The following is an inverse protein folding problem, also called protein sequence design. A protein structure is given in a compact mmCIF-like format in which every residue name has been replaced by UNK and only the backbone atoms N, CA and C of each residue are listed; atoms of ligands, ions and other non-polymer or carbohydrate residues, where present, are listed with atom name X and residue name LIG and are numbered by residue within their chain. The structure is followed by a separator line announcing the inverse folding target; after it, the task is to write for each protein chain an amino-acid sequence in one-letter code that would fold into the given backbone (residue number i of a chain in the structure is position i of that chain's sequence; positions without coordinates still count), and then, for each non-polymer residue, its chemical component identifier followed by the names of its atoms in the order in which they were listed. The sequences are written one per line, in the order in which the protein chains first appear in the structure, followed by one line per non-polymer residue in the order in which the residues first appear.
data_IF_389330037090
#
_entry.id   IF_389330037090
#
_cell.length_a   1.000
_cell.length_b   1.000
_cell.length_c   1.000
_cell.angle_alpha   90.00
_cell.angle_beta   90.00
_cell.angle_gamma   90.00
#
_symmetry.space_group_name_H-M   'P 1'
#
loop_
_entity.id
_entity.type
_entity.pdbx_description
1 polymer ?
#
# COMPACT_ATOMS: atom_id res chain seq x y z
N UNK A 1 16.76 -75.72 26.52
CA UNK A 1 17.34 -74.69 26.29
C UNK A 1 17.08 -73.79 25.25
N UNK A 2 17.05 -72.78 25.61
CA UNK A 2 16.60 -71.25 24.31
C UNK A 2 15.19 -71.13 23.79
N UNK A 3 14.12 -70.83 24.33
CA UNK A 3 12.75 -70.29 23.54
C UNK A 3 12.54 -69.11 24.56
N UNK A 4 12.40 -67.88 24.01
CA UNK A 4 11.66 -66.58 25.16
C UNK A 4 12.47 -65.32 25.37
N UNK A 5 12.40 -65.03 24.56
CA UNK A 5 13.48 -63.07 24.10
C UNK A 5 12.66 -62.69 23.04
N UNK A 6 11.70 -62.63 23.11
CA UNK A 6 10.52 -61.43 22.39
C UNK A 6 9.52 -61.05 22.71
N UNK A 7 9.27 -59.97 24.22
CA UNK A 7 8.43 -59.02 23.63
C UNK A 7 8.95 -58.29 25.07
N UNK A 8 9.09 -56.67 24.79
CA UNK A 8 9.13 -56.34 25.61
C UNK A 8 10.02 -54.89 25.20
N UNK A 9 10.11 -54.00 24.03
CA UNK A 9 10.86 -53.33 23.50
C UNK A 9 9.72 -52.46 22.45
N UNK A 10 8.51 -51.96 22.54
CA UNK A 10 7.70 -51.24 21.53
C UNK A 10 6.39 -50.91 22.32
N UNK A 11 6.75 -49.41 22.62
CA UNK A 11 6.03 -49.01 24.02
C UNK A 11 6.52 -48.00 24.18
N UNK A 12 7.50 -47.53 23.32
CA UNK A 12 7.88 -45.86 23.93
C UNK A 12 6.44 -45.22 23.18
N UNK A 13 5.50 -45.24 24.10
CA UNK A 13 4.36 -44.07 24.09
C UNK A 13 5.56 -42.73 23.77
N UNK A 14 5.37 -42.55 22.18
CA UNK A 14 5.11 -41.09 21.96
C UNK A 14 4.44 -40.00 22.95
N UNK A 15 4.18 -39.66 24.02
CA UNK A 15 3.30 -38.73 24.83
C UNK A 15 2.78 -37.84 23.86
N UNK A 16 2.21 -37.98 22.49
CA UNK A 16 1.49 -36.75 22.26
C UNK A 16 0.63 -36.27 23.21
N UNK A 17 1.18 -35.06 23.78
CA UNK A 17 0.83 -33.72 24.71
C UNK A 17 -0.95 -33.42 24.14
N UNK A 18 -1.59 -34.16 24.86
CA UNK A 18 -3.05 -33.76 23.97
C UNK A 18 -3.06 -32.06 24.56
N UNK A 19 -3.42 -31.17 23.24
CA UNK A 19 -3.67 -29.86 23.58
C UNK A 19 -4.58 -29.75 24.21
N UNK A 20 -4.47 -28.79 25.43
CA UNK A 20 -4.82 -28.51 26.69
C UNK A 20 -5.67 -26.91 26.37
N UNK A 21 -7.19 -27.18 27.19
CA UNK A 21 -7.70 -25.45 26.72
C UNK A 21 -7.84 -25.27 28.26
N UNK A 22 -7.00 -23.74 28.61
CA UNK A 22 -7.29 -23.15 29.57
C UNK A 22 -7.94 -21.63 29.25
N UNK A 23 -9.33 -22.17 30.54
CA UNK A 23 -10.31 -20.81 30.02
C UNK A 23 -9.99 -20.10 31.71
N UNK A 24 -9.87 -18.95 31.08
CA UNK A 24 -9.44 -18.00 32.22
C UNK A 24 -10.32 -16.97 32.25
N UNK A 25 -10.65 -16.22 33.33
CA UNK A 25 -11.95 -14.76 33.79
C UNK A 25 -10.87 -13.61 34.10
N UNK A 26 -9.72 -13.88 34.49
CA UNK A 26 -9.60 -12.79 35.10
C UNK A 26 -7.84 -11.98 34.44
N UNK A 27 -6.95 -11.68 35.03
CA UNK A 27 -5.63 -10.97 34.88
C UNK A 27 -4.74 -12.17 35.30
N UNK A 28 -4.87 -12.90 36.81
CA UNK A 28 -4.20 -13.47 37.79
C UNK A 28 -4.11 -14.71 36.66
N UNK A 29 -5.22 -15.00 36.39
CA UNK A 29 -5.55 -16.59 35.96
C UNK A 29 -4.88 -16.77 34.31
N UNK A 30 -5.39 -15.56 33.46
CA UNK A 30 -4.35 -15.65 31.73
C UNK A 30 -2.88 -15.19 32.29
N UNK A 31 -2.13 -14.36 33.22
CA UNK A 31 -1.06 -14.86 33.51
C UNK A 31 -0.50 -15.78 34.30
N UNK A 32 -1.14 -16.70 34.60
CA UNK A 32 -0.70 -18.31 34.91
C UNK A 32 -0.62 -18.93 33.70
N UNK A 33 -1.97 -19.06 33.32
CA UNK A 33 -2.35 -20.29 32.11
C UNK A 33 -1.28 -19.86 31.02
N UNK A 34 -0.77 -18.67 30.57
CA UNK A 34 0.27 -17.91 29.62
C UNK A 34 1.61 -18.70 29.88
N UNK A 35 2.19 -18.83 31.56
CA UNK A 35 3.21 -19.51 32.16
C UNK A 35 3.15 -21.00 31.87
N UNK A 36 1.91 -21.53 32.06
CA UNK A 36 2.14 -23.24 32.09
C UNK A 36 1.62 -23.32 30.60
N UNK A 37 1.51 -22.66 29.94
CA UNK A 37 0.66 -23.74 28.18
C UNK A 37 2.13 -24.22 27.76
N UNK A 38 1.80 -24.78 27.22
CA UNK A 38 2.48 -25.80 26.30
C UNK A 38 2.38 -25.71 24.94
N UNK A 39 3.43 -26.43 24.20
CA UNK A 39 3.17 -26.08 22.76
C UNK A 39 2.05 -27.13 21.94
N UNK A 40 0.95 -26.18 21.28
CA UNK A 40 -0.41 -26.94 20.99
C UNK A 40 -1.46 -26.85 21.53
N UNK A 41 -1.21 -25.78 23.19
CA UNK A 41 -2.55 -25.71 23.84
C UNK A 41 -3.52 -24.59 23.37
N UNK A 42 -4.43 -24.39 23.73
CA UNK A 42 -5.16 -22.95 23.50
C UNK A 42 -5.68 -22.55 24.76
N UNK A 43 -5.59 -21.02 24.82
CA UNK A 43 -5.93 -20.40 26.05
C UNK A 43 -6.84 -19.34 25.67
N UNK A 44 -8.30 -19.79 25.97
CA UNK A 44 -9.72 -18.97 26.20
C UNK A 44 -9.63 -18.03 27.27
N UNK A 45 -9.95 -16.98 26.61
CA UNK A 45 -10.13 -15.48 27.51
C UNK A 45 -11.71 -15.05 27.70
N UNK A 46 -11.96 -15.63 28.41
CA UNK A 46 -13.46 -14.89 28.33
C UNK A 46 -13.64 -13.62 28.63
N UNK A 47 -15.32 -12.78 28.22
CA UNK A 47 -15.77 -11.60 28.45
C UNK A 47 -15.33 -10.89 29.45
N UNK A 48 -14.01 -10.34 29.91
CA UNK A 48 -13.10 -9.70 30.88
C UNK A 48 -12.57 -8.55 30.75
N UNK A 49 -12.21 -7.83 31.28
CA UNK A 49 -10.61 -6.51 31.18
C UNK A 49 -9.46 -7.24 31.84
N UNK A 50 -9.02 -7.39 31.14
CA UNK A 50 -6.97 -8.48 31.19
C UNK A 50 -6.45 -6.78 31.84
N UNK A 51 -6.02 -6.12 32.81
CA UNK A 51 -4.82 -5.34 32.71
C UNK A 51 -3.11 -5.68 32.58
N UNK A 52 -2.85 -5.25 32.26
CA UNK A 52 -1.37 -5.32 31.86
C UNK A 52 -0.84 -5.44 30.36
N UNK A 53 0.45 -6.33 30.43
CA UNK A 53 1.08 -6.77 29.51
C UNK A 53 2.03 -8.16 29.47
N UNK A 54 1.17 -8.37 28.35
CA UNK A 54 1.17 -9.98 28.04
C UNK A 54 2.17 -10.79 27.48
N UNK A 55 2.62 -11.95 27.50
CA UNK A 55 3.90 -12.53 26.78
C UNK A 55 3.61 -13.84 26.12
N UNK A 56 3.76 -14.74 24.97
CA UNK A 56 3.41 -15.47 24.40
C UNK A 56 4.38 -16.25 23.48
N UNK A 57 5.50 -17.14 25.09
CA UNK A 57 6.54 -17.54 24.55
C UNK A 57 6.61 -19.51 23.68
N UNK A 58 5.45 -19.30 23.46
CA UNK A 58 4.81 -20.88 23.05
C UNK A 58 4.02 -20.91 22.05
N UNK A 59 3.81 -22.33 21.43
CA UNK A 59 3.16 -22.15 20.46
C UNK A 59 1.99 -22.50 20.54
N UNK A 60 0.95 -21.13 20.52
CA UNK A 60 -0.63 -21.60 21.31
C UNK A 60 -1.44 -20.58 20.78
N UNK A 61 -2.61 -21.58 20.69
CA UNK A 61 -3.54 -20.53 20.23
C UNK A 61 -4.20 -19.57 21.15
N UNK A 62 -4.21 -18.46 21.11
CA UNK A 62 -4.59 -17.05 22.18
C UNK A 62 -6.11 -16.78 21.84
N UNK A 63 -7.20 -17.44 22.42
CA UNK A 63 -8.23 -16.89 21.90
C UNK A 63 -9.00 -15.66 22.47
N UNK A 64 -10.19 -14.88 22.29
CA UNK A 64 -10.68 -14.03 22.76
C UNK A 64 -12.29 -14.41 22.36
N UNK A 65 -13.30 -14.88 23.33
CA UNK A 65 -14.40 -14.71 23.60
C UNK A 65 -15.08 -13.20 23.39
N UNK A 66 -16.04 -13.12 23.10
CA UNK A 66 -16.77 -11.71 22.95
C UNK A 66 -16.48 -10.63 23.62
N UNK A 67 -15.66 -9.45 23.30
CA UNK A 67 -15.66 -8.48 24.51
C UNK A 67 -14.22 -9.14 25.22
N UNK A 68 -13.58 -9.93 25.41
CA UNK A 68 -12.73 -10.11 25.90
C UNK A 68 -11.08 -9.11 25.73
N UNK A 69 -10.82 -8.54 26.75
CA UNK A 69 -9.99 -7.14 25.97
C UNK A 69 -8.67 -7.06 26.82
N UNK A 70 -7.95 -7.13 25.94
CA UNK A 70 -6.25 -6.81 26.70
C UNK A 70 -6.11 -5.31 27.28
N UNK A 71 -5.62 -4.66 28.40
CA UNK A 71 -5.63 -2.93 28.37
C UNK A 71 -4.70 -3.50 28.86
N UNK A 72 -3.89 -2.59 28.42
CA UNK A 72 -1.78 -1.97 28.38
C UNK A 72 -1.86 -0.96 29.11
N UNK A 73 -2.63 -0.37 29.74
CA UNK A 73 -2.42 0.65 30.68
C UNK A 73 -1.60 1.98 30.13
N UNK A 74 -1.40 2.44 28.58
CA UNK A 74 -0.90 3.32 28.32
C UNK A 74 0.77 2.84 28.64
N UNK A 75 1.11 1.75 28.61
CA UNK A 75 2.41 0.80 28.87
C UNK A 75 2.82 -0.07 27.73
N UNK A 76 3.91 0.39 27.32
CA UNK A 76 4.81 -1.22 26.73
C UNK A 76 4.12 -1.48 25.69
N UNK A 77 4.35 -2.59 25.32
CA UNK A 77 3.08 -3.51 24.60
C UNK A 77 2.22 -4.45 24.94
N UNK A 78 1.50 -4.22 24.01
CA UNK A 78 -0.60 -4.71 24.83
C UNK A 78 0.11 -6.62 25.46
N UNK A 79 0.22 -6.96 23.92
CA UNK A 79 0.70 -8.57 23.81
C UNK A 79 2.48 -8.63 22.86
N UNK A 80 3.39 -9.14 23.40
CA UNK A 80 4.42 -9.76 22.72
C UNK A 80 4.05 -11.28 22.44
N UNK A 81 5.02 -11.72 21.58
CA UNK A 81 4.97 -12.68 20.71
C UNK A 81 6.39 -13.55 20.42
N UNK A 82 6.90 -14.19 21.42
CA UNK A 82 8.24 -15.00 21.02
C UNK A 82 7.85 -16.08 20.71
N UNK A 83 7.86 -16.64 19.73
CA UNK A 83 7.37 -17.86 19.34
C UNK A 83 6.70 -17.95 18.22
N UNK A 84 7.22 -19.55 17.11
CA UNK A 84 6.41 -19.11 16.40
C UNK A 84 5.12 -19.86 15.96
N UNK A 85 4.28 -19.74 14.94
CA UNK A 85 3.01 -20.66 14.30
C UNK A 85 1.85 -19.93 15.71
N UNK A 86 2.22 -19.20 16.49
CA UNK A 86 1.45 -18.05 17.66
C UNK A 86 0.08 -17.69 16.84
N UNK A 87 -1.36 -18.54 17.52
CA UNK A 87 -2.84 -17.54 17.02
C UNK A 87 -3.18 -16.74 17.87
N UNK A 88 -3.10 -15.63 17.70
CA UNK A 88 -4.03 -14.47 18.17
C UNK A 88 -5.52 -14.05 17.29
N UNK A 89 -6.54 -14.42 18.57
CA UNK A 89 -7.95 -14.25 17.55
C UNK A 89 -8.77 -14.04 18.67
N UNK A 90 -9.98 -12.73 17.63
CA UNK A 90 -10.75 -12.51 18.66
C UNK A 90 -10.42 -11.67 19.93
N UNK A 91 -9.62 -11.00 20.37
CA UNK A 91 -9.17 -10.13 21.12
C UNK A 91 -9.40 -8.29 20.73
N UNK A 92 -9.81 -8.10 21.48
CA UNK A 92 -10.07 -6.23 21.88
C UNK A 92 -8.49 -5.97 22.66
N UNK A 93 -7.81 -5.33 21.75
CA UNK A 93 -6.63 -4.53 22.44
C UNK A 93 -6.48 -3.82 22.59
N UNK A 94 -6.40 -2.59 23.76
CA UNK A 94 -6.16 -1.56 23.80
C UNK A 94 -5.18 -0.54 24.56
N UNK A 95 -5.35 0.81 24.76
CA UNK A 95 -3.86 1.58 25.52
C UNK A 95 -3.02 0.78 25.26
N UNK A 96 -2.04 0.90 24.35
CA UNK A 96 -0.95 0.44 24.77
C UNK A 96 0.11 1.47 24.64
N UNK A 97 1.43 2.18 25.30
CA UNK A 97 2.44 3.15 25.01
C UNK A 97 2.26 3.63 24.13
N UNK A 98 2.91 4.69 23.65
CA UNK A 98 2.78 5.54 22.47
C UNK A 98 4.53 6.00 22.09
N UNK A 99 5.35 5.34 22.99
CA UNK A 99 6.23 5.57 22.57
C UNK A 99 6.79 4.54 21.49
N UNK A 100 7.05 5.31 20.16
CA UNK A 100 7.76 4.64 18.83
C UNK A 100 9.58 4.36 18.91
N UNK A 101 10.05 4.92 19.54
CA UNK A 101 11.37 4.77 20.58
C UNK A 101 11.64 3.30 20.76
N UNK A 102 10.56 2.84 21.43
CA UNK A 102 10.78 1.82 22.09
C UNK A 102 9.86 0.60 21.65
N UNK A 103 8.81 1.47 20.34
CA UNK A 103 8.45 -0.33 19.36
C UNK A 103 7.35 -0.49 20.27
N UNK A 104 6.58 0.52 20.69
CA UNK A 104 5.09 0.24 21.82
C UNK A 104 4.19 -0.38 20.73
N UNK A 105 3.64 -1.44 20.88
CA UNK A 105 2.44 -1.93 19.91
C UNK A 105 1.37 -2.48 20.38
N UNK A 106 0.14 -2.63 19.86
CA UNK A 106 -0.86 -3.45 20.49
C UNK A 106 -0.69 -4.77 20.25
N UNK A 107 0.07 -5.68 19.07
CA UNK A 107 1.04 -6.47 19.52
C UNK A 107 2.37 -6.15 18.86
N UNK A 108 3.05 -6.66 19.86
CA UNK A 108 4.96 -7.42 19.32
C UNK A 108 4.92 -8.13 18.53
N UNK A 109 5.94 -8.43 17.80
CA UNK A 109 6.39 -9.93 17.20
C UNK A 109 7.68 -9.48 17.21
N UNK A 110 8.28 -10.29 17.90
CA UNK A 110 10.09 -11.05 18.30
C UNK A 110 10.18 -11.31 17.49
N UNK A 111 11.84 -11.37 17.02
CA UNK A 111 12.70 -12.61 16.15
C UNK A 111 12.11 -13.48 17.08
N UNK A 112 11.95 -14.28 16.39
CA UNK A 112 11.40 -16.24 15.84
C UNK A 112 10.00 -16.23 16.26
N UNK A 113 8.94 -15.14 16.03
CA UNK A 113 7.76 -15.33 15.83
C UNK A 113 7.45 -15.14 14.05
N UNK A 114 7.53 -16.54 13.50
CA UNK A 114 7.55 -16.88 12.45
C UNK A 114 6.05 -17.41 11.94
N UNK A 115 5.62 -17.43 11.24
CA UNK A 115 4.35 -18.19 10.79
C UNK A 115 2.97 -17.93 11.98
N UNK A 116 3.23 -16.77 12.28
CA UNK A 116 2.12 -16.75 13.36
C UNK A 116 1.04 -16.31 12.57
N UNK A 117 -0.47 -16.57 13.18
CA UNK A 117 -1.68 -15.23 12.82
C UNK A 117 -2.39 -14.98 13.50
N UNK A 118 -2.56 -13.18 12.97
CA UNK A 118 -2.85 -12.45 13.88
C UNK A 118 -4.42 -12.26 13.04
N UNK A 119 -5.71 -12.92 14.00
CA UNK A 119 -6.82 -12.57 12.95
C UNK A 119 -8.16 -12.37 13.87
N UNK A 120 -8.90 -11.28 13.37
CA UNK A 120 -9.79 -10.98 13.69
C UNK A 120 -10.24 -9.80 15.10
N UNK A 121 -8.77 -9.57 15.75
CA UNK A 121 -8.80 -8.78 16.35
C UNK A 121 -9.01 -6.89 16.11
N UNK A 122 -9.35 -6.47 17.44
CA UNK A 122 -9.75 -5.01 17.45
C UNK A 122 -8.60 -4.50 18.36
N UNK A 123 -8.01 -3.82 17.72
CA UNK A 123 -7.00 -2.97 18.17
C UNK A 123 -6.79 -1.50 18.38
N UNK A 124 -6.99 -0.76 19.82
CA UNK A 124 -7.28 0.93 19.57
C UNK A 124 -6.38 1.40 20.43
N UNK A 125 -5.12 2.38 19.48
CA UNK A 125 -4.31 2.83 20.54
C UNK A 125 -3.18 3.64 20.14
N UNK A 126 -2.58 4.30 20.32
CA UNK A 126 -1.51 5.83 19.89
C UNK A 126 -0.34 5.03 19.42
N UNK A 127 0.41 4.11 19.34
CA UNK A 127 1.81 3.37 18.98
C UNK A 127 1.27 2.77 17.74
N UNK A 128 2.22 1.55 17.31
CA UNK A 128 2.27 1.10 16.72
C UNK A 128 1.14 0.04 16.92
N UNK A 129 0.24 -0.56 16.06
CA UNK A 129 -0.72 -1.65 15.87
C UNK A 129 -0.18 -2.94 16.04
N UNK A 130 0.55 -3.62 15.40
CA UNK A 130 1.40 -4.69 14.84
C UNK A 130 2.62 -4.51 14.30
N UNK A 131 3.48 -4.63 15.22
CA UNK A 131 4.95 -4.43 14.96
C UNK A 131 5.86 -5.85 14.84
N UNK A 132 6.35 -5.92 13.94
CA UNK A 132 7.98 -7.19 13.75
C UNK A 132 8.48 -7.02 13.25
N UNK A 133 9.47 -7.54 13.77
CA UNK A 133 11.35 -7.65 12.88
C UNK A 133 11.93 -9.28 12.64
N UNK A 134 12.54 -9.11 12.00
CA UNK A 134 13.12 -10.57 11.30
C UNK A 134 12.40 -11.80 11.62
N UNK A 135 11.05 -11.71 10.87
CA UNK A 135 10.14 -12.85 10.36
C UNK A 135 10.09 -13.47 9.14
N UNK A 136 9.48 -14.82 9.41
CA UNK A 136 9.33 -15.22 8.14
C UNK A 136 7.52 -15.69 8.14
N UNK A 137 6.84 -15.73 6.97
CA UNK A 137 5.18 -15.76 7.02
C UNK A 137 4.36 -15.65 8.30
N UNK A 138 4.60 -14.12 8.75
CA UNK A 138 3.13 -13.74 9.42
C UNK A 138 1.92 -13.27 8.64
N UNK A 139 0.89 -14.21 9.14
CA UNK A 139 -0.42 -13.96 8.71
C UNK A 139 -1.42 -12.89 9.23
N UNK A 140 -1.45 -11.52 8.82
CA UNK A 140 -2.12 -10.49 9.68
C UNK A 140 -3.50 -9.84 8.93
N UNK A 141 -4.56 -11.04 9.23
CA UNK A 141 -6.20 -11.28 8.86
C UNK A 141 -7.11 -10.92 9.22
N UNK A 142 -8.52 -9.62 8.72
CA UNK A 142 -9.56 -9.43 9.33
C UNK A 142 -9.04 -8.71 10.68
N UNK A 143 -8.27 -8.02 10.95
CA UNK A 143 -8.24 -7.10 11.90
C UNK A 143 -8.78 -5.65 11.58
N UNK A 144 -9.14 -5.05 12.92
CA UNK A 144 -9.45 -3.74 12.92
C UNK A 144 -8.46 -2.66 13.76
N UNK A 145 -7.97 -1.85 13.37
CA UNK A 145 -6.99 -1.13 13.53
C UNK A 145 -7.07 0.30 13.56
N UNK A 146 -7.05 0.79 14.87
CA UNK A 146 -7.40 2.39 14.55
C UNK A 146 -6.31 2.46 15.98
N UNK A 147 -5.73 3.69 15.30
CA UNK A 147 -4.93 4.60 15.70
C UNK A 147 -5.76 6.37 16.80
N UNK A 148 -5.41 6.87 16.71
CA UNK A 148 -5.55 8.37 17.02
C UNK A 148 -5.76 9.83 16.43
N UNK A 149 -6.80 10.05 15.63
CA UNK A 149 -6.68 11.15 15.12
C UNK A 149 -6.92 12.20 15.44
N UNK A 150 -6.72 12.67 16.86
CA UNK A 150 -6.41 13.51 17.58
C UNK A 150 -4.51 14.03 17.26
N UNK A 151 -3.76 13.29 17.32
CA UNK A 151 -2.30 13.40 17.46
C UNK A 151 -1.65 13.66 16.27
N UNK A 152 -0.43 14.41 15.84
CA UNK A 152 -0.33 14.90 15.23
C UNK A 152 0.25 13.56 13.91
N UNK A 153 -0.36 13.27 12.39
CA UNK A 153 0.53 12.39 12.33
C UNK A 153 1.45 11.42 12.14
N UNK A 154 2.57 12.53 12.14
CA UNK A 154 3.94 11.88 12.07
C UNK A 154 4.33 10.97 14.00
N UNK A 155 3.19 11.56 14.63
CA UNK A 155 3.41 11.01 16.13
C UNK A 155 2.81 9.79 16.44
N UNK A 156 2.13 9.38 15.61
CA UNK A 156 1.44 7.76 15.33
C UNK A 156 2.01 6.95 14.96
N UNK A 157 1.99 5.70 15.63
CA UNK A 157 2.31 4.50 14.81
C UNK A 157 1.55 4.08 13.49
N UNK A 158 2.63 3.34 12.69
CA UNK A 158 1.86 2.64 11.65
C UNK A 158 0.66 1.73 12.16
N UNK A 159 -0.20 1.30 11.29
CA UNK A 159 -1.27 -0.18 11.53
C UNK A 159 -0.24 -1.35 11.67
N UNK A 160 0.19 -1.39 10.95
CA UNK A 160 0.84 -3.16 10.73
C UNK A 160 2.43 -2.45 10.29
N UNK A 161 3.39 -2.28 10.86
CA UNK A 161 5.30 -2.37 10.58
C UNK A 161 5.58 -3.59 10.21
N UNK A 162 6.61 -3.97 9.69
CA UNK A 162 7.40 -5.06 9.37
C UNK A 162 8.78 -4.66 8.80
N UNK A 163 9.94 -5.21 9.72
CA UNK A 163 11.43 -4.55 9.19
C UNK A 163 12.37 -5.96 9.15
N UNK A 164 12.17 -6.28 7.87
CA UNK A 164 13.39 -7.62 7.58
C UNK A 164 12.71 -8.92 7.54
N UNK A 165 11.43 -8.79 7.14
CA UNK A 165 10.40 -9.77 7.03
C UNK A 165 10.46 -10.37 5.77
N UNK A 166 10.22 -11.93 5.76
CA UNK A 166 9.96 -12.39 4.22
C UNK A 166 8.53 -12.90 4.00
N UNK A 167 8.00 -12.91 2.73
CA UNK A 167 6.31 -13.48 2.55
C UNK A 167 5.60 -12.90 3.63
N UNK A 168 5.35 -11.62 4.28
CA UNK A 168 4.50 -11.56 4.66
C UNK A 168 2.92 -11.49 4.31
N UNK A 169 2.00 -11.66 4.92
CA UNK A 169 0.42 -11.65 4.29
C UNK A 169 -0.45 -10.33 4.78
N UNK A 170 -0.71 -9.90 4.53
CA UNK A 170 -1.34 -8.29 5.09
C UNK A 170 -3.05 -8.49 4.42
N UNK A 171 -4.25 -8.75 4.89
CA UNK A 171 -5.04 -9.02 4.05
C UNK A 171 -6.69 -9.07 4.88
N UNK A 172 -7.31 -8.90 3.98
CA UNK A 172 -8.72 -7.80 4.87
C UNK A 172 -8.72 -7.25 6.37
N UNK A 173 -8.05 -6.52 6.39
CA UNK A 173 -7.72 -5.36 7.32
C UNK A 173 -8.80 -4.24 7.14
N UNK A 174 -9.00 -3.10 8.21
CA UNK A 174 -9.25 -2.11 7.88
C UNK A 174 -8.87 -1.17 9.04
N UNK A 175 -8.19 -0.06 8.60
CA UNK A 175 -7.39 0.68 8.85
C UNK A 175 -7.58 2.43 9.15
N UNK A 176 -7.58 2.85 10.46
CA UNK A 176 -7.98 4.06 10.29
C UNK A 176 -7.58 4.94 11.12
N UNK A 177 -6.72 6.65 11.15
CA UNK A 177 -6.13 7.27 11.68
C UNK A 177 -4.93 6.69 12.61
N UNK A 178 -4.15 5.82 11.79
CA UNK A 178 -2.97 5.40 11.86
C UNK A 178 -1.81 6.32 11.07
N UNK A 179 -0.48 6.03 11.71
CA UNK A 179 0.13 6.85 10.69
C UNK A 179 0.69 6.39 8.98
N UNK A 180 1.14 5.02 8.92
CA UNK A 180 0.92 4.31 7.80
C UNK A 180 -0.05 3.09 8.09
N UNK A 181 -0.87 2.57 7.06
CA UNK A 181 -1.53 1.60 7.29
C UNK A 181 -0.52 0.47 7.31
N UNK A 182 -0.09 0.17 5.72
CA UNK A 182 0.72 -0.90 6.10
C UNK A 182 2.02 -0.23 5.61
N UNK A 183 3.25 -0.36 6.96
CA UNK A 183 4.04 0.39 6.17
C UNK A 183 5.73 -1.14 6.53
N UNK A 184 6.48 -1.19 5.17
CA UNK A 184 6.89 -2.27 4.65
C UNK A 184 8.64 -1.72 5.00
N UNK A 185 9.87 -2.16 5.37
CA UNK A 185 10.35 -1.88 5.08
C UNK A 185 11.95 -3.21 5.27
N UNK A 186 12.75 -3.44 4.35
CA UNK A 186 13.69 -4.40 4.06
C UNK A 186 12.54 -6.08 3.77
N UNK A 187 11.64 -5.69 2.94
CA UNK A 187 11.28 -7.14 3.03
C UNK A 187 11.15 -7.63 1.77
N UNK A 188 10.64 -8.54 1.78
CA UNK A 188 10.48 -9.60 0.32
C UNK A 188 9.43 -10.32 -0.04
N UNK A 189 8.94 -10.31 -1.12
CA UNK A 189 7.38 -11.62 -1.55
C UNK A 189 6.44 -10.84 -0.69
N UNK A 190 6.34 -10.16 -0.28
CA UNK A 190 4.76 -9.60 0.78
C UNK A 190 3.61 -9.56 -0.28
N UNK A 191 2.46 -10.21 0.66
CA UNK A 191 0.99 -9.96 -0.38
C UNK A 191 -0.04 -9.14 0.42
N UNK A 192 -0.06 -8.48 -0.30
CA UNK A 192 -0.82 -7.46 0.80
C UNK A 192 -2.20 -6.90 -0.08
N UNK A 193 -3.51 -7.67 0.15
CA UNK A 193 -4.75 -7.46 -0.56
C UNK A 193 -5.94 -7.14 0.23
N UNK A 194 -6.98 -6.57 -0.21
CA UNK A 194 -8.59 -6.64 -0.20
C UNK A 194 -8.32 -5.42 1.51
N UNK A 195 -7.47 -5.16 1.46
CA UNK A 195 -7.30 -4.21 3.09
C UNK A 195 -7.94 -2.66 2.52
N UNK A 196 -8.59 -2.07 3.77
CA UNK A 196 -9.50 -0.31 3.53
C UNK A 196 -8.60 0.12 4.62
N UNK A 197 -8.18 1.49 4.19
CA UNK A 197 -6.95 2.66 4.23
C UNK A 197 -8.04 3.76 4.34
N UNK A 198 -8.24 4.47 5.68
CA UNK A 198 -9.14 5.88 5.67
C UNK A 198 -8.31 6.90 6.74
N UNK A 199 -8.30 8.38 6.23
CA UNK A 199 -7.68 9.02 7.17
C UNK A 199 -6.57 8.87 7.87
N UNK A 200 -5.63 8.35 7.28
CA UNK A 200 -3.62 8.34 7.38
C UNK A 200 -2.80 9.11 6.41
N UNK A 201 -1.81 8.60 6.76
CA UNK A 201 -0.52 9.49 5.79
C UNK A 201 -1.06 8.31 4.34
N UNK A 202 0.07 7.03 4.28
CA UNK A 202 -0.02 6.34 3.29
C UNK A 202 -0.76 5.09 3.77
N UNK A 203 -1.68 4.46 2.82
CA UNK A 203 -2.44 3.09 2.57
C UNK A 203 -1.25 2.42 3.05
N UNK A 204 -0.14 1.83 1.77
CA UNK A 204 0.52 1.30 1.75
C UNK A 204 1.98 1.85 1.46
N UNK A 205 3.32 1.37 2.24
CA UNK A 205 4.56 2.40 2.16
C UNK A 205 5.58 1.29 2.30
N UNK A 206 5.76 0.86 0.96
CA UNK A 206 7.62 0.19 0.62
C UNK A 206 8.27 0.64 0.58
N UNK A 207 9.38 0.69 1.92
CA UNK A 207 10.68 0.73 1.56
C UNK A 207 11.76 -0.01 1.37
N UNK A 208 12.64 0.29 0.26
CA UNK A 208 13.80 -1.09 0.39
C UNK A 208 13.10 -2.51 0.04
N UNK A 209 12.25 -2.88 -0.96
CA UNK A 209 11.38 -3.80 -0.54
C UNK A 209 11.60 -4.78 -2.43
N UNK A 210 11.27 -6.06 -2.60
CA UNK A 210 11.34 -6.52 -3.45
C UNK A 210 10.71 -7.72 -3.73
N UNK A 211 9.76 -7.84 -4.87
CA UNK A 211 9.23 -9.09 -4.88
C UNK A 211 7.91 -9.33 -4.52
N UNK A 212 7.57 -8.28 -4.29
CA UNK A 212 5.80 -7.66 -3.45
C UNK A 212 4.84 -7.84 -4.31
N UNK A 213 3.77 -7.89 -4.26
CA UNK A 213 2.16 -7.78 -4.71
C UNK A 213 1.49 -6.96 -3.99
N UNK A 214 1.17 -6.08 -4.18
CA UNK A 214 -0.29 -5.60 -3.62
C UNK A 214 -1.78 -5.23 -4.68
N UNK A 215 -2.65 -5.64 -4.37
CA UNK A 215 -3.56 -5.72 -5.02
C UNK A 215 -5.45 -5.83 -4.30
N UNK A 216 -6.26 -5.21 -5.11
CA UNK A 216 -7.46 -4.82 -4.75
C UNK A 216 -7.52 -4.51 -3.12
N UNK A 217 -6.97 -3.54 -3.07
CA UNK A 217 -7.07 -2.52 -1.77
C UNK A 217 -7.77 -1.29 -2.06
N UNK A 218 -8.17 -0.39 -0.94
CA UNK A 218 -8.59 0.76 -1.31
C UNK A 218 -8.43 1.54 0.03
N UNK A 219 -7.95 2.93 -0.90
CA UNK A 219 -7.64 4.22 -0.03
C UNK A 219 -8.71 5.60 -0.26
N UNK A 220 -9.14 5.75 0.98
CA UNK A 220 -9.61 7.00 0.72
C UNK A 220 -9.00 8.28 1.83
N UNK A 221 -9.83 9.77 1.27
CA UNK A 221 -9.57 10.56 2.50
C UNK A 221 -8.10 10.40 3.38
N UNK A 222 -6.79 9.88 2.10
CA UNK A 222 -5.70 9.93 3.26
C UNK A 222 -4.31 10.62 2.43
N UNK A 223 -3.57 11.47 2.93
CA UNK A 223 -2.13 11.91 2.27
C UNK A 223 -1.83 11.61 1.14
N UNK A 224 -1.75 10.17 1.29
CA UNK A 224 -1.07 9.71 -0.13
C UNK A 224 -1.58 8.32 -0.24
N UNK A 225 -1.86 7.69 -1.39
CA UNK A 225 -2.31 6.24 -1.47
C UNK A 225 -1.35 4.87 -1.41
N UNK A 226 -0.52 4.75 -2.55
CA UNK A 226 0.16 3.85 -2.41
C UNK A 226 1.59 4.30 -2.82
N UNK A 227 2.87 3.97 -1.44
CA UNK A 227 3.82 4.40 -2.08
C UNK A 227 4.98 3.51 -1.90
N UNK A 228 5.44 3.51 -3.47
CA UNK A 228 6.69 2.67 -3.71
C UNK A 228 8.12 3.46 -3.68
N UNK A 229 8.63 3.04 -2.85
CA UNK A 229 9.80 3.80 -2.25
C UNK A 229 11.44 2.54 -2.42
N UNK A 230 12.45 3.21 -3.67
CA UNK A 230 13.48 2.50 -3.22
C UNK A 230 13.48 0.92 -3.26
N UNK A 231 11.86 0.42 -4.01
CA UNK A 231 11.85 -0.60 -4.13
C UNK A 231 11.88 -1.21 -5.91
N UNK A 232 11.78 -2.58 -6.11
CA UNK A 232 12.21 -3.43 -7.08
C UNK A 232 11.04 -4.55 -7.48
N UNK A 233 10.55 -4.83 -8.14
CA UNK A 233 9.80 -5.94 -8.91
C UNK A 233 8.26 -6.00 -7.91
N UNK A 234 7.79 -4.50 -7.78
CA UNK A 234 6.21 -4.80 -7.08
C UNK A 234 5.39 -4.83 -8.36
N UNK A 235 4.29 -5.95 -8.08
CA UNK A 235 3.11 -5.70 -8.70
C UNK A 235 2.25 -5.20 -7.84
N UNK A 236 1.68 -3.83 -8.28
CA UNK A 236 0.42 -3.00 -7.76
C UNK A 236 -0.54 -3.23 -8.49
N UNK A 237 -1.83 -3.95 -8.52
CA UNK A 237 -2.88 -3.94 -9.08
C UNK A 237 -4.50 -3.97 -8.72
N UNK A 238 -5.16 -3.31 -9.58
CA UNK A 238 -6.54 -3.48 -9.26
C UNK A 238 -6.42 -2.78 -7.59
N UNK A 239 -5.88 -2.25 -7.34
CA UNK A 239 -5.89 -0.60 -6.21
C UNK A 239 -6.77 0.30 -6.63
N UNK A 240 -7.66 1.08 -5.35
CA UNK A 240 -8.62 2.19 -5.26
C UNK A 240 -7.89 3.26 -4.67
N UNK A 241 -7.45 4.29 -4.87
CA UNK A 241 -7.53 5.16 -4.11
C UNK A 241 -7.99 6.58 -4.66
N UNK A 242 -9.17 7.03 -3.70
CA UNK A 242 -9.82 8.28 -3.85
C UNK A 242 -9.30 9.25 -2.58
N UNK A 243 -9.58 10.50 -2.69
CA UNK A 243 -9.90 11.70 -2.08
C UNK A 243 -8.45 11.66 -1.51
N UNK A 244 -7.16 11.12 -1.83
CA UNK A 244 -5.76 11.42 -1.81
C UNK A 244 -5.42 13.11 -2.07
N UNK A 245 -4.80 13.09 -0.70
CA UNK A 245 -4.37 14.94 -0.85
C UNK A 245 -2.76 14.97 -1.84
N UNK A 246 -1.96 14.38 -1.74
CA UNK A 246 -0.80 14.62 -2.60
C UNK A 246 -0.28 13.92 -3.22
N UNK A 247 -0.73 12.40 -3.50
CA UNK A 247 -0.13 11.57 -4.75
C UNK A 247 -1.39 9.80 -4.81
N UNK A 248 -2.03 9.35 -5.29
CA UNK A 248 -2.87 8.44 -5.79
C UNK A 248 -1.36 6.88 -5.62
N UNK A 249 -0.64 7.18 -6.74
CA UNK A 249 0.22 6.46 -6.34
C UNK A 249 1.66 7.21 -6.87
N UNK A 250 2.48 6.79 -5.85
CA UNK A 250 4.26 7.53 -6.11
C UNK A 250 5.09 5.92 -6.24
N UNK A 251 5.66 6.48 -7.43
CA UNK A 251 6.67 5.21 -7.77
C UNK A 251 7.98 6.42 -7.35
N UNK A 252 8.87 6.13 -6.16
CA UNK A 252 10.26 7.03 -5.66
C UNK A 252 11.29 6.18 -5.87
N UNK A 253 11.87 6.34 -7.09
CA UNK A 253 13.43 5.10 -6.91
C UNK A 253 12.61 3.78 -7.44
N UNK A 254 11.42 3.92 -8.32
CA UNK A 254 11.27 2.26 -8.10
C UNK A 254 11.52 1.87 -9.39
N UNK A 255 11.93 0.72 -9.49
CA UNK A 255 12.79 -0.16 -10.74
C UNK A 255 12.09 -1.82 -11.00
N UNK A 256 11.69 -1.76 -12.02
CA UNK A 256 10.87 -3.06 -12.90
C UNK A 256 9.57 -3.51 -11.97
N UNK A 257 8.79 -2.33 -11.65
CA UNK A 257 7.44 -2.32 -11.22
C UNK A 257 6.71 -2.49 -12.22
N UNK A 258 5.68 -3.46 -12.42
CA UNK A 258 3.66 -3.57 -12.96
C UNK A 258 2.87 -2.83 -12.63
N UNK A 259 2.77 -1.58 -12.75
CA UNK A 259 1.38 -0.66 -12.17
C UNK A 259 0.31 -1.05 -12.94
N UNK A 260 -0.73 -2.03 -12.91
CA UNK A 260 -1.83 -2.20 -13.65
C UNK A 260 -3.19 -2.16 -13.25
N UNK A 261 -4.31 -1.90 -13.93
CA UNK A 261 -5.64 -1.94 -13.82
C UNK A 261 -5.89 -1.25 -12.15
N UNK A 262 -5.31 0.17 -11.56
CA UNK A 262 -5.72 0.99 -10.43
C UNK A 262 -6.41 1.87 -10.80
N UNK A 263 -6.81 2.44 -9.58
CA UNK A 263 -7.86 3.85 -10.21
C UNK A 263 -7.30 4.55 -9.51
N UNK A 264 -6.94 5.87 -9.59
CA UNK A 264 -6.60 7.26 -8.79
C UNK A 264 -7.74 8.21 -9.10
N UNK A 265 -8.20 8.56 -8.23
CA UNK A 265 -9.64 9.45 -8.53
C UNK A 265 -9.59 10.77 -7.55
N UNK A 266 -9.97 11.57 -7.64
CA UNK A 266 -9.59 13.06 -6.68
C UNK A 266 -8.54 13.27 -5.84
N UNK A 267 -7.40 13.06 -6.75
CA UNK A 267 -6.38 13.84 -5.89
C UNK A 267 -6.16 15.64 -5.98
N UNK A 268 -6.59 15.85 -4.53
CA UNK A 268 -6.48 16.78 -4.81
C UNK A 268 -6.06 17.82 -3.78
N UNK A 269 -4.90 18.30 -3.65
CA UNK A 269 -4.36 19.18 -2.61
C UNK A 269 -5.08 20.91 -3.07
N UNK A 270 -5.85 21.28 -1.70
CA UNK A 270 -6.98 22.45 -2.04
C UNK A 270 -5.61 23.77 -1.75
N UNK A 271 -4.46 23.05 -0.95
CA UNK A 271 -2.93 24.56 -0.91
C UNK A 271 -2.32 24.29 -1.78
N UNK A 272 -2.20 23.27 -2.84
CA UNK A 272 -1.24 22.64 -3.57
C UNK A 272 -1.64 23.65 -4.67
N UNK A 273 -0.02 23.98 -5.33
CA UNK A 273 -0.05 24.16 -6.90
C UNK A 273 1.01 23.57 -7.99
N UNK A 274 0.72 23.65 -8.92
CA UNK A 274 2.12 23.11 -10.02
C UNK A 274 2.71 23.79 -9.97
N UNK A 275 2.93 25.07 -9.82
CA UNK A 275 4.52 25.50 -9.29
C UNK A 275 5.20 25.14 -8.20
N UNK A 276 4.43 25.10 -7.34
CA UNK A 276 4.84 24.70 -6.12
C UNK A 276 5.28 23.33 -6.37
N UNK A 277 4.93 22.26 -6.72
CA UNK A 277 5.34 20.91 -7.09
C UNK A 277 4.83 20.21 -5.89
N UNK A 278 3.26 20.87 -5.10
CA UNK A 278 3.28 20.17 -4.25
C UNK A 278 1.19 20.31 -4.63
N UNK A 279 0.78 20.29 -5.64
CA UNK A 279 -0.05 19.53 -6.29
C UNK A 279 -0.68 18.51 -5.97
N UNK A 280 -1.98 18.01 -5.75
CA UNK A 280 -2.92 16.49 -6.04
C UNK A 280 -1.96 15.90 -7.19
N UNK A 281 -1.13 14.40 -7.28
CA UNK A 281 -1.16 13.69 -8.36
C UNK A 281 -1.97 12.18 -8.43
N UNK A 282 -2.20 12.05 -9.67
CA UNK A 282 -3.23 10.59 -10.11
C UNK A 282 -1.95 9.62 -9.54
N UNK A 283 -0.79 10.10 -10.15
CA UNK A 283 0.69 9.25 -10.37
C UNK A 283 1.46 9.88 -9.99
N UNK A 284 2.79 9.61 -9.30
CA UNK A 284 3.99 10.70 -9.14
C UNK A 284 4.97 10.07 -9.54
N UNK A 285 5.39 9.53 -10.50
CA UNK A 285 7.10 8.84 -11.49
C UNK A 285 8.29 10.40 -11.10
N UNK A 286 9.29 9.58 -10.35
CA UNK A 286 10.15 10.29 -9.44
C UNK A 286 11.67 9.60 -9.18
N UNK A 287 12.48 9.73 -10.60
CA UNK A 287 13.76 8.90 -10.16
C UNK A 287 13.34 7.10 -10.88
N UNK A 288 12.15 6.70 -10.57
CA UNK A 288 11.80 5.30 -11.27
C UNK A 288 12.39 4.82 -13.00
N UNK A 289 12.47 3.73 -12.76
CA UNK A 289 12.61 3.36 -13.74
C UNK A 289 12.51 1.78 -14.49
N UNK A 290 12.39 1.60 -15.90
CA UNK A 290 12.05 0.35 -16.25
C UNK A 290 10.43 -0.10 -15.98
N UNK A 291 9.50 0.57 -15.62
CA UNK A 291 7.92 0.40 -14.99
C UNK A 291 7.13 0.14 -15.88
N UNK A 292 6.18 -0.52 -15.91
CA UNK A 292 4.90 -1.21 -16.58
C UNK A 292 4.26 -0.78 -16.27
N UNK A 293 3.05 0.89 -16.65
CA UNK A 293 2.25 1.02 -16.28
C UNK A 293 1.14 1.09 -17.27
N UNK A 294 0.01 0.41 -17.27
CA UNK A 294 -0.86 -0.37 -18.00
C UNK A 294 -2.10 -0.04 -17.25
N UNK A 295 -3.35 -0.29 -18.50
CA UNK A 295 -4.15 0.11 -17.85
C UNK A 295 -4.97 0.73 -16.52
N UNK A 296 -4.54 1.45 -15.93
CA UNK A 296 -4.27 2.24 -14.96
C UNK A 296 -5.71 3.72 -15.40
N UNK A 297 -6.57 3.89 -14.36
CA UNK A 297 -7.27 5.53 -14.80
C UNK A 297 -6.80 6.45 -13.15
N UNK A 298 -6.14 7.52 -14.40
CA UNK A 298 -5.84 8.51 -13.42
C UNK A 298 -6.81 9.71 -13.63
N UNK A 299 -7.73 9.94 -12.99
CA UNK A 299 -8.61 10.87 -13.05
C UNK A 299 -9.02 12.38 -11.65
N UNK A 300 -10.08 13.08 -12.71
CA UNK A 300 -10.75 14.42 -11.62
C UNK A 300 -9.68 14.76 -10.42
N UNK A 301 -7.74 14.63 -10.53
CA UNK A 301 -6.91 15.11 -9.92
C UNK A 301 -6.05 16.53 -10.47
N UNK A 302 -5.75 16.92 -10.00
CA UNK A 302 -5.24 18.38 -9.89
C UNK A 302 -3.66 18.05 -10.83
N UNK A 303 -3.15 16.75 -10.91
CA UNK A 303 -2.20 16.79 -11.90
C UNK A 303 -2.26 15.12 -12.39
N UNK A 304 -3.07 14.36 -13.49
CA UNK A 304 -2.90 12.92 -13.84
C UNK A 304 -1.51 12.51 -13.23
N UNK A 305 -0.44 12.50 -14.66
CA UNK A 305 0.66 12.13 -14.47
C UNK A 305 1.58 13.03 -14.42
N UNK A 306 2.46 12.73 -12.99
CA UNK A 306 3.54 14.18 -12.54
C UNK A 306 5.10 12.86 -12.89
N UNK A 307 5.81 13.56 -13.74
CA UNK A 307 7.24 12.91 -13.77
C UNK A 307 8.24 14.03 -13.50
N UNK A 308 9.28 13.67 -12.82
CA UNK A 308 10.41 14.56 -12.51
C UNK A 308 11.49 13.57 -12.25
N UNK A 309 12.74 14.09 -12.58
CA UNK A 309 14.43 14.11 -11.88
C UNK A 309 14.29 12.31 -12.68
N UNK A 310 14.10 12.40 -14.17
CA UNK A 310 14.29 11.13 -14.66
C UNK A 310 12.95 9.90 -15.05
N UNK A 311 12.72 9.39 -15.22
CA UNK A 311 11.54 8.26 -15.65
C UNK A 311 11.24 7.88 -17.09
N UNK A 312 12.15 8.67 -17.26
CA UNK A 312 11.80 7.78 -19.10
C UNK A 312 12.25 6.71 -19.72
N UNK A 313 12.54 6.04 -18.77
CA UNK A 313 12.65 4.12 -19.22
C UNK A 313 11.57 3.82 -19.10
N UNK A 314 10.38 4.23 -18.52
CA UNK A 314 9.06 3.60 -18.02
C UNK A 314 8.19 3.47 -19.23
N UNK A 315 7.58 2.75 -19.71
CA UNK A 315 6.55 2.13 -20.48
C UNK A 315 5.08 2.77 -19.74
N UNK A 316 4.23 3.59 -20.90
CA UNK A 316 3.38 4.45 -20.05
C UNK A 316 1.94 3.78 -21.25
N UNK A 317 1.11 3.05 -21.48
CA UNK A 317 -0.02 2.76 -22.14
C UNK A 317 -1.24 2.20 -21.91
N UNK A 318 -2.17 2.14 -22.49
CA UNK A 318 -3.81 1.37 -22.26
C UNK A 318 -4.00 2.08 -21.01
N UNK A 319 -3.26 3.33 -20.40
CA UNK A 319 -3.82 4.15 -18.96
C UNK A 319 -5.12 4.98 -20.05
N UNK A 320 -5.92 5.25 -18.79
CA UNK A 320 -7.07 6.22 -18.78
C UNK A 320 -6.96 7.84 -17.90
N UNK A 321 -6.57 8.65 -18.88
CA UNK A 321 -6.32 10.32 -18.06
C UNK A 321 -7.63 10.90 -18.70
N UNK A 322 -8.01 11.14 -17.07
CA UNK A 322 -9.41 11.64 -17.49
C UNK A 322 -9.90 13.38 -16.61
N UNK A 323 -10.56 14.20 -17.11
CA UNK A 323 -10.82 15.32 -16.34
C UNK A 323 -9.89 16.03 -15.17
N UNK A 324 -8.71 15.65 -15.77
CA UNK A 324 -7.42 16.22 -14.52
C UNK A 324 -7.22 17.53 -14.76
N UNK A 325 -6.93 18.73 -13.94
CA UNK A 325 -6.55 19.77 -14.26
C UNK A 325 -5.59 20.16 -14.97
N UNK A 326 -4.38 19.48 -15.06
CA UNK A 326 -3.14 19.16 -15.83
C UNK A 326 -2.89 17.75 -16.13
N UNK A 327 -3.12 17.43 -17.55
CA UNK A 327 -3.23 15.51 -17.61
C UNK A 327 -1.70 15.37 -17.45
N UNK A 328 -1.01 16.47 -17.73
CA UNK A 328 0.67 16.18 -17.78
C UNK A 328 1.44 16.57 -17.02
N UNK A 329 2.71 16.64 -16.27
CA UNK A 329 3.36 17.22 -15.96
C UNK A 329 5.11 16.50 -15.98
N UNK A 330 5.67 16.81 -16.85
CA UNK A 330 7.02 16.28 -17.12
C UNK A 330 8.16 17.26 -17.28
N UNK A 331 8.98 17.38 -16.25
CA UNK A 331 10.19 18.12 -16.18
C UNK A 331 11.53 16.61 -16.32
N UNK A 332 11.73 17.20 -17.81
CA UNK A 332 12.89 16.45 -18.49
C UNK A 332 13.28 17.02 -19.95
N UNK A 333 14.34 16.41 -20.27
CA UNK A 333 14.66 16.86 -21.58
C UNK A 333 14.66 15.60 -22.89
N UNK A 334 14.39 14.18 -23.04
CA UNK A 334 13.98 13.59 -23.62
C UNK A 334 12.33 13.56 -24.17
N UNK A 335 12.15 13.23 -25.88
CA UNK A 335 11.10 13.12 -26.39
C UNK A 335 10.95 11.99 -25.59
N UNK A 336 9.66 11.43 -25.27
CA UNK A 336 9.22 9.90 -24.55
C UNK A 336 8.02 9.94 -25.78
N UNK A 337 7.81 8.38 -25.83
CA UNK A 337 6.91 8.16 -26.32
C UNK A 337 5.76 7.03 -25.11
N UNK A 338 4.33 7.45 -24.85
CA UNK A 338 3.80 6.92 -24.29
C UNK A 338 3.04 5.78 -25.28
N UNK A 339 3.39 5.57 -25.94
CA UNK A 339 2.39 4.11 -26.67
C UNK A 339 3.84 2.61 -26.67
N UNK A 340 2.87 1.33 -26.63
CA UNK A 340 3.60 0.72 -26.88
C UNK A 340 2.91 -0.39 -27.97
N UNK A 341 3.87 -1.52 -28.55
CA UNK A 341 3.27 -2.46 -29.74
C UNK A 341 2.42 -1.94 -30.66
N UNK A 342 1.90 -0.43 -30.83
CA UNK A 342 0.49 -0.30 -31.47
C UNK A 342 -0.52 0.71 -30.92
N UNK A 343 -0.27 0.27 -29.42
CA UNK A 343 -1.51 0.45 -28.15
C UNK A 343 -1.11 1.80 -27.52
N UNK A 344 -1.89 3.23 -27.30
CA UNK A 344 -1.50 4.17 -26.62
C UNK A 344 -2.33 3.89 -25.68
N UNK A 345 -3.15 5.51 -25.16
CA UNK A 345 -3.59 5.86 -23.88
C UNK A 345 -4.77 6.41 -24.39
N UNK A 346 -5.72 6.33 -23.96
CA UNK A 346 -7.45 7.49 -23.45
C UNK A 346 -6.64 8.37 -22.72
N UNK A 347 -7.28 9.52 -23.79
CA UNK A 347 -7.17 10.99 -22.91
C UNK A 347 -8.30 11.71 -23.39
N UNK A 348 -8.97 12.13 -21.86
CA UNK A 348 -10.09 13.11 -22.40
C UNK A 348 -10.13 14.10 -23.07
N UNK A 349 -9.34 14.81 -23.55
CA UNK A 349 -9.13 15.77 -23.79
C UNK A 349 -8.42 15.54 -25.64
N UNK A 350 -8.34 14.80 -26.00
CA UNK A 350 -7.98 13.79 -26.88
C UNK A 350 -9.04 14.46 -28.32
N UNK A 351 -8.83 15.48 -29.30
CA UNK A 351 -9.49 15.77 -30.80
C UNK A 351 -9.14 15.38 -31.77
N UNK A 352 -8.60 14.19 -31.76
CA UNK A 352 -8.46 13.79 -33.22
C UNK A 352 -9.48 13.02 -33.79
N UNK A 353 -9.20 12.20 -34.82
CA UNK A 353 -10.36 11.41 -35.38
C UNK A 353 -9.89 10.17 -36.27
N UNK A 354 -10.37 9.00 -36.02
CA UNK A 354 -10.53 7.91 -36.93
C UNK A 354 -11.14 7.86 -37.75
N UNK A 355 -10.11 8.14 -38.73
CA UNK A 355 -11.03 8.33 -40.08
C UNK A 355 -11.20 6.15 -40.42
N UNK A 356 -10.21 5.42 -40.19
CA UNK A 356 -10.26 4.17 -40.63
C UNK A 356 -11.40 3.00 -39.64
N UNK A 357 -11.52 3.61 -38.60
CA UNK A 357 -12.62 3.29 -37.22
C UNK A 357 -11.88 1.98 -36.76
N UNK A 358 -10.44 1.75 -36.35
CA UNK A 358 -9.69 0.77 -35.73
C UNK A 358 -9.48 1.47 -34.31
N UNK A 359 -10.59 2.42 -34.16
CA UNK A 359 -10.08 2.84 -32.42
C UNK A 359 -9.11 3.28 -31.77
N UNK A 360 -8.60 3.86 -33.22
CA UNK A 360 -6.97 4.33 -32.33
C UNK A 360 -7.28 6.07 -33.83
N UNK A 361 -6.49 7.32 -33.09
CA UNK A 361 -6.75 8.39 -33.54
C UNK A 361 -5.25 8.83 -34.43
N UNK A 362 -6.17 8.90 -35.61
CA UNK A 362 -4.89 9.20 -36.98
C UNK A 362 -3.98 10.32 -36.44
N UNK A 363 -3.89 10.95 -35.40
CA UNK A 363 -3.54 12.15 -35.37
C UNK A 363 -2.83 11.66 -34.22
N UNK A 364 -1.42 12.11 -33.24
CA UNK A 364 -0.14 11.70 -32.33
C UNK A 364 -0.71 12.77 -31.63
N UNK A 365 -1.23 12.44 -30.38
CA UNK A 365 -1.43 13.27 -29.25
C UNK A 365 -0.53 13.51 -28.54
N UNK A 366 0.18 14.78 -27.70
CA UNK A 366 1.23 15.48 -27.26
C UNK A 366 0.33 16.43 -26.11
N UNK A 367 0.07 15.71 -24.73
CA UNK A 367 -0.29 16.10 -23.67
C UNK A 367 0.29 17.58 -23.07
N UNK A 368 1.75 17.28 -23.26
CA UNK A 368 2.09 18.84 -23.02
C UNK A 368 3.54 19.13 -24.00
N UNK A 369 3.86 20.54 -24.23
CA UNK A 369 4.32 21.42 -25.03
C UNK A 369 5.70 21.94 -24.55
N UNK A 370 6.46 22.22 -25.20
CA UNK A 370 7.66 23.74 -24.79
C UNK A 370 6.98 24.73 -23.93
N UNK A 371 5.97 25.25 -24.42
CA UNK A 371 5.25 26.49 -23.92
C UNK A 371 4.95 25.99 -22.40
N UNK A 372 4.21 25.02 -22.21
CA UNK A 372 3.83 24.29 -20.77
C UNK A 372 4.41 24.31 -19.62
N UNK A 373 6.11 24.11 -20.51
CA UNK A 373 7.26 24.10 -19.65
C UNK A 373 7.57 25.90 -18.86
N UNK A 374 7.62 26.98 -20.18
CA UNK A 374 7.53 27.76 -19.92
C UNK A 374 6.76 28.58 -18.70
N UNK A 375 5.58 28.37 -18.77
CA UNK A 375 4.61 28.56 -17.88
C UNK A 375 4.66 27.68 -16.68
N UNK A 376 5.42 26.79 -16.80
CA UNK A 376 5.77 26.36 -15.21
C UNK A 376 6.97 26.52 -14.30
N UNK A 377 7.50 27.67 -15.21
CA UNK A 377 8.96 27.84 -15.24
C UNK A 377 8.44 29.99 -14.90
N UNK A 378 7.76 30.04 -15.25
CA UNK A 378 7.13 31.91 -15.34
C UNK A 378 6.03 31.96 -15.21
N UNK A 379 5.28 31.66 -14.04
CA UNK A 379 3.86 31.16 -13.67
C UNK A 379 3.20 32.77 -14.06
N UNK A 380 3.97 34.20 -13.61
CA UNK A 380 3.49 35.21 -14.10
C UNK A 380 3.05 35.46 -15.65
N UNK A 381 3.32 34.71 -16.18
CA UNK A 381 2.76 34.59 -17.65
C UNK A 381 1.91 33.33 -18.04
N UNK A 382 1.26 32.97 -17.32
CA UNK A 382 -0.12 32.26 -17.35
C UNK A 382 -1.31 32.94 -17.65
N UNK A 383 -1.02 34.23 -17.12
CA UNK A 383 -2.15 35.56 -17.59
C UNK A 383 -2.33 34.88 -19.47
N UNK A 384 -1.52 34.88 -20.27
CA UNK A 384 -1.38 34.72 -21.68
C UNK A 384 -1.87 33.58 -21.96
N UNK A 385 -1.88 32.00 -21.43
CA UNK A 385 -2.22 31.10 -21.50
C UNK A 385 -3.34 30.92 -22.72
N UNK A 386 -4.19 31.73 -22.28
CA UNK A 386 -5.26 31.40 -23.27
C UNK A 386 -5.23 32.77 -24.24
N UNK A 387 -4.27 33.34 -24.64
CA UNK A 387 -4.48 34.96 -25.43
C UNK A 387 -4.17 34.66 -27.03
N UNK A 388 -4.91 35.10 -27.93
CA UNK A 388 -4.31 34.63 -29.28
C UNK A 388 -2.86 34.79 -30.05
N UNK A 389 -1.84 35.10 -29.21
CA UNK A 389 -0.55 35.07 -29.49
C UNK A 389 -0.14 33.24 -28.74
N UNK A 390 -0.37 32.98 -27.99
CA UNK A 390 0.10 31.68 -27.40
C UNK A 390 -0.71 30.58 -27.98
N UNK A 391 -2.18 30.86 -28.76
CA UNK A 391 -2.71 29.93 -29.92
C UNK A 391 -2.35 30.10 -30.84
N UNK A 392 -1.72 31.22 -31.76
CA UNK A 392 -1.01 31.31 -32.93
C UNK A 392 0.50 30.62 -32.53
N UNK A 393 1.57 30.67 -31.69
CA UNK A 393 2.32 30.20 -31.45
C UNK A 393 2.28 28.42 -31.25
N UNK A 394 1.31 27.70 -30.54
CA UNK A 394 0.90 26.91 -30.68
C UNK A 394 0.68 26.20 -32.11
N UNK A 395 -0.39 26.72 -33.06
CA UNK A 395 -0.37 26.62 -34.16
C UNK A 395 0.54 26.12 -35.11
N UNK A 396 1.49 27.76 -35.00
CA UNK A 396 2.98 27.36 -35.81
C UNK A 396 3.73 26.52 -35.09
N UNK A 397 4.15 26.09 -33.99
CA UNK A 397 4.58 24.85 -33.44
C UNK A 397 4.05 23.49 -34.03
N UNK A 398 3.16 23.32 -34.10
CA UNK A 398 2.75 21.99 -35.12
C UNK A 398 2.55 22.34 -36.06
N UNK A 399 2.40 23.46 -36.99
CA UNK A 399 3.24 23.14 -38.37
C UNK A 399 4.62 22.82 -38.92
N UNK A 400 5.64 23.53 -37.81
CA UNK A 400 6.93 23.77 -38.44
C UNK A 400 7.83 22.67 -37.40
N UNK A 401 7.62 21.52 -36.58
CA UNK A 401 8.35 21.05 -35.66
C UNK A 401 7.64 19.61 -36.01
N UNK A 402 8.23 18.81 -36.66
CA UNK A 402 7.68 17.39 -36.06
C UNK A 402 8.59 16.56 -35.52
N UNK A 403 9.51 16.96 -35.13
CA UNK A 403 10.28 16.22 -34.10
C UNK A 403 10.40 17.21 -32.79
N UNK A 404 9.50 17.28 -31.65
CA UNK A 404 9.97 18.25 -30.63
C UNK A 404 11.38 17.43 -30.04
N UNK A 405 11.88 18.54 -29.51
CA UNK A 405 13.54 17.74 -29.00
C UNK A 405 13.23 17.25 -27.20
N UNK A 406 12.18 17.85 -26.78
CA UNK A 406 11.65 16.83 -25.54
C UNK A 406 9.93 17.38 -25.76
N UNK A 407 9.45 15.98 -24.89
CA UNK A 407 8.00 16.48 -24.27
C UNK A 407 7.27 14.73 -24.48
N UNK A 408 6.32 14.73 -24.14
CA UNK A 408 4.97 13.24 -24.44
C UNK A 408 4.82 13.18 -25.54
N UNK A 409 4.96 12.13 -26.09
CA UNK A 409 3.78 11.84 -27.48
C UNK A 409 3.12 10.46 -27.46
N UNK A 410 2.25 10.14 -27.65
CA UNK A 410 1.35 9.05 -27.76
C UNK A 410 0.72 8.87 -29.06
N UNK A 411 1.53 7.98 -29.86
CA UNK A 411 1.53 7.83 -31.19
C UNK A 411 -0.36 7.16 -31.41
N UNK A 412 -0.49 6.36 -30.72
CA UNK A 412 -1.51 5.22 -30.95
C UNK A 412 -2.54 6.49 -30.07
N UNK A 413 -3.33 7.16 -29.52
CA UNK A 413 -4.49 7.56 -28.98
C UNK A 413 -5.68 6.85 -28.97
N UNK A 414 -6.08 6.37 -27.99
CA UNK A 414 -7.33 5.67 -28.08
C UNK A 414 -8.17 6.89 -28.11
N UNK A 415 -9.36 6.65 -29.22
CA UNK A 415 -11.02 7.09 -29.20
C UNK A 415 -11.74 7.07 -27.90
N UNK A 416 -11.69 5.87 -27.73
CA UNK A 416 -12.17 5.53 -26.64
C UNK A 416 -12.02 4.26 -25.86
N UNK A 417 -12.74 4.12 -24.66
CA UNK A 417 -12.45 2.74 -23.91
C UNK A 417 -13.55 1.72 -24.01
N UNK A 418 -12.65 0.77 -24.26
CA UNK A 418 -13.58 -0.81 -24.23
C UNK A 418 -13.89 -1.09 -22.89
N UNK A 419 -14.28 -1.09 -21.69
CA UNK A 419 -14.18 -1.84 -20.92
C UNK A 419 -14.54 -3.77 -21.38
N UNK A 420 -13.50 -4.20 -20.49
CA UNK A 420 -14.41 -5.41 -20.69
C UNK A 420 -15.47 -6.40 -20.49
N UNK A 421 -16.43 -6.43 -21.33
CA UNK A 421 -17.77 -6.52 -20.71
C UNK A 421 -18.19 -5.85 -22.18
N UNK A 422 -18.45 -4.99 -22.82
CA UNK A 422 -18.92 -4.61 -24.57
C UNK A 422 -18.79 -5.13 -25.71
N UNK A 423 -18.37 -6.50 -25.49
CA UNK A 423 -18.32 -7.42 -26.44
C UNK A 423 -19.10 -8.93 -26.43
N UNK A 424 -20.02 -9.21 -25.95
CA UNK A 424 -20.97 -10.12 -26.12
C UNK A 424 -22.24 -9.10 -26.74
#
# INVERSE_FOLDING_TARGET
MWRSLLLGWLCSLSLVGLAQEFRVTDTAALTQALARAQDGDTVVLATAVYEGNFSVSRTIHLKGEAGATLDALRQGSALTIAAPKVIVEGLNIRHWGRDLYYQNAGILLQPGADEVLIKGNRLVGDGFGIYGEQLSAPRIRENSISGNGAIYVLDRGDGVFLKHVSAPQVQDNHFIFVRDGVYLESVTDSQIHHNQFAKLQYGIHYMYTRGDEASNNQAISVDGGYALMNSQHIFLHHNKVSQARDFGILLNITNDAHVQANVATEVVNPQGSVELGNEGKGIFIYAAQNNRIEANEFSHSDTGISMAMGGEANRLWHNRIVANQTQVKYVGEAQLEWSYQGQGNYWSEYQGWDTNGDGVGDIVHRPNDSLDKLFWLYPEAKLLMESPVVLLLRWVERQFQPTAASGVSDSFPLMGWKTEGDGQ
#
